data_IF_483133432563
#
_entry.id   IF_483133432563
#
_cell.length_a   1.000
_cell.length_b   1.000
_cell.length_c   1.000
_cell.angle_alpha   90.00
_cell.angle_beta   90.00
_cell.angle_gamma   90.00
#
_symmetry.space_group_name_H-M   'P 1'
#
loop_
_entity.id
_entity.type
_entity.pdbx_description
1 polymer ?
#
# COMPACT_ATOMS: atom_id res chain seq x y z
N UNK A 1 -4.87 17.43 11.65
CA UNK A 1 -3.94 17.31 12.43
C UNK A 1 -2.90 16.39 11.81
N UNK A 2 -1.31 16.54 11.46
CA UNK A 2 -0.42 15.29 11.10
C UNK A 2 -0.31 14.94 12.30
N UNK A 3 -0.09 13.58 12.40
CA UNK A 3 0.22 12.59 13.75
C UNK A 3 1.47 13.40 14.42
N UNK A 4 1.97 13.53 15.01
CA UNK A 4 2.99 14.20 15.53
C UNK A 4 3.71 12.50 16.40
N UNK A 5 4.79 12.35 15.72
CA UNK A 5 5.27 11.00 16.19
C UNK A 5 6.43 11.14 17.39
N UNK A 6 6.35 10.44 18.33
CA UNK A 6 6.63 11.10 19.72
C UNK A 6 8.31 9.40 19.90
N UNK A 7 9.70 10.17 20.26
CA UNK A 7 10.44 9.15 20.02
C UNK A 7 11.37 9.36 21.62
N UNK A 8 11.58 8.26 22.14
CA UNK A 8 12.25 8.17 23.63
C UNK A 8 13.25 8.80 23.38
N UNK A 9 14.40 9.27 24.02
CA UNK A 9 15.40 9.74 24.66
C UNK A 9 16.92 8.85 24.05
N UNK A 10 16.33 7.37 24.93
CA UNK A 10 17.26 6.15 24.56
C UNK A 10 17.15 6.27 23.25
N UNK A 11 16.55 6.10 21.91
CA UNK A 11 16.38 5.96 20.57
C UNK A 11 16.82 6.95 20.13
N UNK A 12 16.80 8.43 20.31
CA UNK A 12 17.83 9.87 20.03
C UNK A 12 19.36 9.92 20.10
N UNK A 13 19.21 8.61 20.98
CA UNK A 13 21.48 8.65 21.34
C UNK A 13 21.35 7.39 20.74
N UNK A 14 20.73 6.14 20.25
CA UNK A 14 21.03 5.42 19.30
C UNK A 14 21.47 5.83 17.99
N UNK A 15 20.33 6.69 17.50
CA UNK A 15 20.24 7.85 16.11
C UNK A 15 21.81 8.75 15.90
N UNK A 16 22.18 9.04 16.92
CA UNK A 16 23.45 9.77 17.26
C UNK A 16 25.15 8.72 17.30
N UNK A 17 24.49 7.99 17.55
CA UNK A 17 25.73 7.19 17.31
C UNK A 17 25.44 5.96 16.13
N UNK A 18 24.53 5.96 15.26
CA UNK A 18 24.54 5.25 13.86
C UNK A 18 25.45 5.32 13.32
N UNK A 19 25.70 4.10 12.62
CA UNK A 19 26.75 3.96 11.77
C UNK A 19 25.95 4.46 10.07
N UNK A 20 27.74 4.81 9.39
CA UNK A 20 27.00 5.10 8.32
C UNK A 20 26.05 4.00 6.94
N UNK A 21 26.34 3.07 7.25
CA UNK A 21 25.70 1.96 6.86
C UNK A 21 23.85 1.92 7.08
N UNK A 22 23.70 2.10 8.23
CA UNK A 22 22.62 1.95 9.29
C UNK A 22 21.94 3.58 8.95
N UNK A 23 22.59 4.80 8.19
CA UNK A 23 22.12 5.73 7.93
C UNK A 23 21.40 5.63 6.45
N UNK A 24 22.55 4.76 5.93
CA UNK A 24 22.13 4.27 4.58
C UNK A 24 21.11 3.41 4.31
N UNK A 25 20.93 2.78 4.90
CA UNK A 25 19.56 1.66 5.00
C UNK A 25 18.30 2.43 5.31
N UNK A 26 18.33 3.35 6.21
CA UNK A 26 17.32 4.19 6.48
C UNK A 26 16.89 5.09 5.68
N UNK A 27 18.01 5.79 4.93
CA UNK A 27 17.54 6.63 3.66
C UNK A 27 16.97 6.09 2.87
N UNK A 28 17.57 4.93 2.16
CA UNK A 28 16.88 4.21 1.21
C UNK A 28 15.23 3.43 1.67
N UNK A 29 15.14 3.04 3.00
CA UNK A 29 13.71 2.63 3.28
C UNK A 29 13.27 3.66 3.27
N UNK A 30 13.29 4.91 4.00
CA UNK A 30 12.79 6.19 4.05
C UNK A 30 12.38 6.55 2.44
N UNK A 31 13.42 6.17 1.64
CA UNK A 31 12.84 6.49 0.09
C UNK A 31 11.71 5.72 -0.47
N UNK A 32 12.00 4.99 -0.46
CA UNK A 32 11.09 3.79 -0.94
C UNK A 32 9.47 3.61 0.03
N UNK A 33 9.29 3.80 1.06
CA UNK A 33 8.35 4.59 1.74
C UNK A 33 7.46 5.39 1.14
N UNK A 34 8.11 6.88 0.76
CA UNK A 34 8.04 7.81 0.24
C UNK A 34 8.18 7.49 -1.53
N UNK A 35 8.43 6.57 -1.68
CA UNK A 35 7.86 6.71 -3.52
C UNK A 35 6.63 6.77 -3.32
N UNK A 36 6.31 7.54 -4.19
CA UNK A 36 4.59 8.17 -4.13
C UNK A 36 4.47 6.71 -4.90
N UNK A 37 3.48 6.05 -4.36
CA UNK A 37 2.45 4.97 -4.58
C UNK A 37 1.42 5.61 -5.73
N UNK A 38 1.98 4.79 -7.40
CA UNK A 38 1.20 5.48 -7.99
C UNK A 38 -0.17 6.02 -7.84
N UNK A 39 -0.19 7.23 -8.66
CA UNK A 39 -1.60 7.95 -8.14
C UNK A 39 -2.71 7.41 -8.92
N UNK A 40 -3.92 7.28 -7.92
CA UNK A 40 -4.90 6.80 -8.10
C UNK A 40 -5.72 7.28 -8.84
N UNK A 41 -6.81 7.11 -9.53
CA UNK A 41 -7.71 8.19 -9.94
C UNK A 41 -9.51 6.70 -10.07
N UNK A 42 -10.33 7.79 -9.69
CA UNK A 42 -11.36 7.40 -9.06
C UNK A 42 -12.09 7.27 -10.48
N UNK A 43 -12.70 5.98 -10.65
CA UNK A 43 -13.29 5.33 -12.11
C UNK A 43 -15.03 5.22 -11.40
N UNK A 44 -15.65 5.68 -12.48
CA UNK A 44 -17.12 5.18 -12.28
C UNK A 44 -17.26 4.41 -13.62
N UNK A 45 -17.89 3.11 -13.17
CA UNK A 45 -18.66 2.02 -13.86
C UNK A 45 -19.71 1.48 -13.82
N UNK A 46 -20.35 1.52 -14.68
CA UNK A 46 -21.81 0.91 -14.51
C UNK A 46 -21.71 -0.61 -14.64
N UNK A 47 -22.27 -1.22 -13.61
CA UNK A 47 -21.92 -2.88 -13.27
C UNK A 47 -23.41 -3.54 -12.91
N UNK A 48 -24.27 -4.44 -13.60
CA UNK A 48 -25.17 -5.15 -12.97
C UNK A 48 -24.95 -5.30 -11.66
N UNK A 49 -26.14 -5.08 -10.69
CA UNK A 49 -26.27 -5.62 -9.43
C UNK A 49 -26.24 -7.08 -9.27
N UNK A 50 -26.88 -7.93 -9.89
CA UNK A 50 -26.55 -9.37 -9.51
C UNK A 50 -25.08 -9.36 -9.80
N UNK A 51 -24.28 -9.39 -10.54
CA UNK A 51 -22.88 -9.54 -10.77
C UNK A 51 -21.85 -9.24 -9.90
N UNK A 52 -22.18 -7.79 -9.44
CA UNK A 52 -21.74 -7.16 -8.57
C UNK A 52 -21.86 -8.18 -7.46
N UNK A 53 -22.70 -7.88 -6.42
CA UNK A 53 -23.17 -8.59 -5.72
C UNK A 53 -22.42 -10.15 -5.56
N UNK A 54 -22.49 -11.36 -6.80
CA UNK A 54 -22.02 -12.45 -7.17
C UNK A 54 -20.18 -12.28 -6.58
N UNK A 55 -19.73 -11.49 -7.30
CA UNK A 55 -18.09 -11.02 -7.00
C UNK A 55 -17.74 -10.63 -5.91
N UNK A 56 -18.52 -9.85 -5.02
CA UNK A 56 -18.58 -9.69 -3.87
C UNK A 56 -18.27 -10.10 -2.63
N UNK A 57 -19.46 -11.60 -2.87
CA UNK A 57 -19.44 -12.97 -1.96
C UNK A 57 -18.25 -13.71 -2.51
N UNK A 58 -17.96 -13.95 -3.97
CA UNK A 58 -16.71 -14.81 -4.16
C UNK A 58 -15.46 -14.30 -3.57
N UNK A 59 -16.01 -12.62 -3.56
CA UNK A 59 -14.35 -12.43 -2.94
C UNK A 59 -14.13 -12.45 -1.37
N UNK A 60 -15.01 -12.43 -1.35
CA UNK A 60 -15.75 -12.66 0.83
C UNK A 60 -15.19 -13.84 0.90
N UNK A 61 -15.67 -14.60 0.53
CA UNK A 61 -15.10 -16.47 0.44
C UNK A 61 -13.75 -16.49 -0.18
N UNK A 62 -12.96 -16.15 -0.63
CA UNK A 62 -11.63 -16.30 -0.68
C UNK A 62 -10.76 -15.33 0.09
N UNK A 63 -11.09 -14.31 1.08
CA UNK A 63 -10.83 -13.36 1.65
C UNK A 63 -9.83 -12.27 1.12
N UNK A 64 -10.14 -11.86 -0.03
CA UNK A 64 -9.78 -10.59 -0.90
C UNK A 64 -10.85 -9.96 -1.31
N UNK A 65 -10.42 -8.65 -0.90
CA UNK A 65 -11.47 -7.41 -1.40
C UNK A 65 -11.80 -6.88 -2.39
N UNK A 66 -13.04 -7.21 -2.78
CA UNK A 66 -13.06 -6.99 -3.98
C UNK A 66 -12.33 -5.72 -5.10
N UNK A 67 -12.17 -4.40 -4.96
CA UNK A 67 -11.74 -3.96 -5.27
C UNK A 67 -10.13 -4.03 -5.49
N UNK A 68 -9.66 -4.91 -4.67
CA UNK A 68 -8.57 -6.13 -4.79
C UNK A 68 -8.16 -6.47 -5.96
N UNK A 69 -9.63 -7.71 -5.81
CA UNK A 69 -9.61 -8.20 -7.11
C UNK A 69 -9.82 -7.62 -8.77
N UNK A 70 -10.61 -6.52 -8.54
CA UNK A 70 -10.48 -5.65 -9.65
C UNK A 70 -9.16 -4.86 -10.37
N UNK A 71 -8.52 -4.93 -9.41
CA UNK A 71 -6.90 -4.53 -9.94
C UNK A 71 -6.31 -5.65 -10.15
N UNK A 72 -6.27 -6.72 -9.81
CA UNK A 72 -5.65 -8.18 -9.88
C UNK A 72 -6.08 -8.67 -11.48
N UNK A 73 -7.15 -8.36 -11.85
CA UNK A 73 -7.66 -8.88 -13.04
C UNK A 73 -7.31 -7.56 -14.24
N UNK A 74 -7.18 -6.21 -13.75
CA UNK A 74 -6.90 -5.08 -14.79
C UNK A 74 -5.29 -5.57 -14.81
N UNK A 75 -4.20 -5.62 -13.77
CA UNK A 75 -3.36 -6.11 -14.30
C UNK A 75 -2.84 -7.50 -15.13
N UNK A 76 -3.30 -8.07 -14.68
CA UNK A 76 -3.64 -10.07 -15.38
C UNK A 76 -3.97 -9.49 -17.23
N UNK A 77 -4.91 -8.66 -17.06
CA UNK A 77 -5.48 -8.18 -18.14
C UNK A 77 -4.29 -7.77 -19.14
N UNK A 78 -3.22 -7.13 -18.82
CA UNK A 78 -2.12 -6.01 -19.26
C UNK A 78 -1.52 -7.26 -19.61
N UNK A 79 -1.14 -8.31 -19.02
CA UNK A 79 -0.14 -9.41 -19.40
C UNK A 79 0.79 -9.28 -17.94
N UNK A 80 0.48 -8.80 -17.06
CA UNK A 80 1.17 -8.52 -15.61
C UNK A 80 0.85 -9.35 -14.46
N UNK A 81 2.19 -9.96 -13.99
CA UNK A 81 2.35 -10.71 -13.15
C UNK A 81 1.71 -10.52 -11.67
#
# INVERSE_FOLDING_TARGET
MRPIQFFSDEYLEQCKNADPEAILEFLESFRLMNDASAKSKLISIKIPYSLLESFRRKCELEGVRYQTQIKTLMVRWLGGA
#
